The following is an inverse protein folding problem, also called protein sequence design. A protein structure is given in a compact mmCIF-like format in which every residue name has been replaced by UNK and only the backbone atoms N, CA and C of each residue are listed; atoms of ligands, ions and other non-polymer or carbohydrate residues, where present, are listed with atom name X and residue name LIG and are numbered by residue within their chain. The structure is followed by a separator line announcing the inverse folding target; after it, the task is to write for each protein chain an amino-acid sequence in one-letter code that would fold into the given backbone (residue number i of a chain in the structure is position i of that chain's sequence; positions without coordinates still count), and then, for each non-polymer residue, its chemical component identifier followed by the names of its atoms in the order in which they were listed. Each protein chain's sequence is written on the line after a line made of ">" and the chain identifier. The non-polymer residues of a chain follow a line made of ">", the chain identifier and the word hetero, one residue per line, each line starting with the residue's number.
data_IF_159861997524
#
_entry.id   IF_159861997524
#
_cell.length_a   1.000
_cell.length_b   1.000
_cell.length_c   1.000
_cell.angle_alpha   90.00
_cell.angle_beta   90.00
_cell.angle_gamma   90.00
#
_symmetry.space_group_name_H-M   'P 1'
#
loop_
_entity.id
_entity.type
_entity.pdbx_description
1 polymer ?
#
# COMPACT_ATOMS: atom_id res chain seq x y z
N UNK A 1 10.02 23.60 -38.24
CA UNK A 1 10.30 23.52 -37.22
C UNK A 1 9.17 22.38 -36.91
N UNK A 2 9.45 20.78 -37.25
CA UNK A 2 9.06 19.57 -36.75
C UNK A 2 9.51 18.83 -35.49
N UNK A 3 9.33 19.85 -34.34
CA UNK A 3 8.94 19.03 -33.61
C UNK A 3 7.23 18.99 -32.28
N UNK A 4 6.85 18.05 -32.53
CA UNK A 4 5.56 18.07 -32.23
C UNK A 4 5.69 18.51 -30.64
N UNK A 5 5.58 19.63 -29.98
CA UNK A 5 5.38 20.11 -28.75
C UNK A 5 4.30 19.42 -27.75
N UNK A 6 3.37 18.20 -27.67
CA UNK A 6 2.64 18.06 -27.26
C UNK A 6 3.17 17.40 -26.04
N UNK A 7 2.36 17.47 -24.82
CA UNK A 7 2.80 16.87 -23.17
C UNK A 7 3.46 15.42 -23.85
N UNK A 8 4.39 15.14 -22.87
CA UNK A 8 5.06 13.82 -22.90
C UNK A 8 4.85 13.53 -20.97
N UNK A 9 4.15 11.94 -21.08
CA UNK A 9 4.36 11.27 -19.93
C UNK A 9 5.90 11.49 -19.26
N UNK A 10 5.96 11.59 -17.95
CA UNK A 10 7.38 10.48 -17.43
C UNK A 10 7.53 9.56 -17.87
N UNK A 11 8.88 8.94 -18.04
CA UNK A 11 9.74 8.19 -18.63
C UNK A 11 9.07 6.72 -17.89
N UNK A 12 8.88 6.66 -16.70
CA UNK A 12 8.69 6.07 -15.84
C UNK A 12 6.97 5.49 -15.35
N UNK A 13 6.49 6.04 -16.43
CA UNK A 13 4.85 5.14 -16.59
C UNK A 13 5.03 3.63 -17.51
N UNK A 14 5.91 3.79 -18.42
CA UNK A 14 6.02 2.77 -19.16
C UNK A 14 7.39 1.96 -18.65
N UNK A 15 7.34 2.11 -17.62
CA UNK A 15 8.74 1.38 -17.14
C UNK A 15 7.98 0.16 -15.93
N UNK A 16 8.73 -1.38 -16.08
CA UNK A 16 8.24 -2.35 -14.88
C UNK A 16 7.02 -3.10 -15.32
N UNK A 17 7.15 -3.74 -14.64
CA UNK A 17 5.21 -4.63 -14.98
C UNK A 17 4.18 -4.08 -14.12
N UNK A 18 3.23 -4.59 -14.95
CA UNK A 18 1.41 -3.17 -14.44
C UNK A 18 1.77 -4.34 -13.62
N UNK A 19 0.55 -4.04 -12.62
CA UNK A 19 -0.18 -4.59 -11.58
C UNK A 19 -1.27 -5.70 -11.96
N UNK A 20 -1.00 -6.83 -11.47
CA UNK A 20 -1.78 -8.21 -12.18
C UNK A 20 -3.05 -8.19 -10.88
N UNK A 21 -4.58 -8.30 -10.96
CA UNK A 21 -5.03 -8.07 -10.08
C UNK A 21 -5.50 -9.91 -10.06
N UNK A 22 -5.83 -10.14 -9.28
CA UNK A 22 -6.71 -11.94 -8.80
C UNK A 22 -7.40 -12.00 -9.99
N UNK A 23 -7.27 -13.21 -10.64
CA UNK A 23 -8.05 -13.39 -11.74
C UNK A 23 -9.64 -13.96 -11.02
N UNK A 24 -10.45 -13.71 -11.62
CA UNK A 24 -11.74 -14.09 -11.55
C UNK A 24 -11.69 -15.71 -11.76
N UNK A 25 -12.72 -16.31 -10.62
CA UNK A 25 -12.80 -17.80 -11.09
C UNK A 25 -13.11 -18.54 -12.60
N UNK A 26 -12.31 -19.17 -12.60
CA UNK A 26 -12.77 -20.32 -14.22
C UNK A 26 -14.19 -20.38 -14.26
N UNK A 27 -14.63 -20.37 -14.96
CA UNK A 27 -16.54 -21.04 -15.77
C UNK A 27 -16.34 -22.23 -16.11
N UNK A 28 -16.12 -23.48 -15.34
CA UNK A 28 -16.33 -24.89 -15.60
C UNK A 28 -17.45 -25.25 -15.33
N UNK A 29 -18.17 -25.81 -16.55
CA UNK A 29 -19.40 -26.16 -16.73
C UNK A 29 -19.79 -27.68 -15.62
N UNK A 30 -20.91 -27.72 -14.38
CA UNK A 30 -21.00 -28.21 -13.93
C UNK A 30 -20.35 -27.93 -12.16
N UNK A 31 -19.17 -27.21 -12.41
CA UNK A 31 -18.43 -26.68 -11.20
C UNK A 31 -18.74 -25.18 -10.84
N UNK A 32 -18.80 -25.12 -9.12
CA UNK A 32 -19.04 -23.86 -8.98
C UNK A 32 -18.17 -23.49 -8.53
N UNK A 33 -17.50 -22.22 -9.30
CA UNK A 33 -16.11 -21.31 -9.01
C UNK A 33 -16.39 -20.22 -7.97
N UNK A 34 -15.44 -20.38 -6.90
CA UNK A 34 -15.37 -19.87 -5.81
C UNK A 34 -13.99 -19.18 -6.20
N UNK A 35 -14.30 -17.67 -5.30
CA UNK A 35 -13.70 -16.56 -5.66
C UNK A 35 -12.23 -16.53 -4.55
N UNK A 36 -11.18 -17.13 -4.30
CA UNK A 36 -10.22 -17.40 -3.18
C UNK A 36 -8.77 -16.72 -3.95
N UNK A 37 -8.63 -15.53 -4.60
CA UNK A 37 -7.80 -15.16 -5.52
C UNK A 37 -7.32 -13.64 -4.87
N UNK A 38 -8.47 -12.74 -3.82
CA UNK A 38 -8.18 -11.44 -3.40
C UNK A 38 -8.52 -11.04 -1.85
N UNK A 39 -7.87 -12.11 -1.19
CA UNK A 39 -8.21 -12.27 0.29
C UNK A 39 -9.45 -11.07 0.29
N UNK A 40 -10.70 -11.61 -0.02
CA UNK A 40 -11.96 -11.53 0.46
C UNK A 40 -12.26 -11.89 1.59
N UNK A 41 -13.56 -11.15 2.59
CA UNK A 41 -14.11 -11.70 3.47
C UNK A 41 -15.29 -12.54 2.85
N UNK A 42 -15.13 -14.09 3.68
CA UNK A 42 -16.18 -14.97 3.03
C UNK A 42 -18.00 -14.33 3.39
N UNK A 43 -18.09 -12.68 4.33
CA UNK A 43 -19.78 -13.10 4.68
C UNK A 43 -19.81 -11.69 4.75
N UNK A 44 -21.14 -11.70 4.58
CA UNK A 44 -21.89 -10.45 4.28
C UNK A 44 -21.51 -9.44 5.38
N UNK A 45 -21.60 -8.05 4.74
CA UNK A 45 -21.75 -7.03 5.85
C UNK A 45 -22.35 -6.77 6.48
N UNK A 46 -22.13 -6.28 8.15
CA UNK A 46 -23.15 -6.85 9.03
C UNK A 46 -24.79 -5.90 8.48
N UNK A 47 -25.96 -6.29 8.87
CA UNK A 47 -27.18 -5.33 8.54
C UNK A 47 -26.99 -3.66 9.10
N UNK A 48 -26.47 -3.66 10.16
CA UNK A 48 -25.85 -2.42 10.72
C UNK A 48 -25.15 -1.32 9.78
N UNK A 49 -24.11 -2.27 8.78
CA UNK A 49 -23.24 -1.47 8.02
C UNK A 49 -23.94 -1.15 6.99
N UNK A 50 -24.97 -2.14 6.40
CA UNK A 50 -25.51 -2.04 5.41
C UNK A 50 -27.10 -1.01 5.30
N UNK A 51 -27.81 -0.94 6.54
CA UNK A 51 -28.43 0.24 6.66
C UNK A 51 -27.73 1.70 6.94
N UNK A 52 -26.43 2.08 7.67
CA UNK A 52 -25.58 2.92 7.39
C UNK A 52 -25.08 3.40 5.91
N UNK A 53 -24.72 2.35 4.87
CA UNK A 53 -24.22 2.59 4.12
C UNK A 53 -25.82 3.42 3.07
N UNK A 54 -27.31 2.62 3.03
CA UNK A 54 -27.75 2.85 2.60
C UNK A 54 -28.53 4.52 2.82
N UNK A 55 -28.31 5.24 4.33
CA UNK A 55 -28.69 6.53 4.69
C UNK A 55 -27.47 7.39 4.04
N UNK A 56 -26.41 6.77 3.81
CA UNK A 56 -25.02 7.50 2.94
C UNK A 56 -25.58 8.14 2.01
N UNK A 57 -26.65 6.97 0.77
CA UNK A 57 -26.41 7.55 -0.28
C UNK A 57 -27.09 9.04 -0.91
N UNK A 58 -26.72 9.89 -0.08
CA UNK A 58 -27.26 11.29 -0.68
C UNK A 58 -26.00 12.00 -1.60
N UNK A 59 -25.67 11.47 -2.68
CA UNK A 59 -25.28 11.02 -3.74
C UNK A 59 -24.80 12.24 -4.44
N UNK A 60 -25.78 13.35 -4.73
CA UNK A 60 -25.78 14.69 -4.73
C UNK A 60 -24.70 15.98 -4.17
N UNK A 61 -24.35 15.50 -2.73
CA UNK A 61 -23.72 16.09 -2.00
C UNK A 61 -21.91 15.81 -1.68
N UNK A 62 -21.19 16.60 -1.61
CA UNK A 62 -19.99 16.41 -1.59
C UNK A 62 -19.78 15.54 0.10
N UNK A 63 -18.76 14.52 0.13
CA UNK A 63 -18.81 14.27 1.52
C UNK A 63 -17.57 15.17 2.74
N UNK A 64 -17.64 14.95 3.74
CA UNK A 64 -16.64 15.59 4.42
C UNK A 64 -15.34 15.28 4.09
N UNK A 65 -14.79 16.45 3.90
CA UNK A 65 -13.32 16.45 3.27
C UNK A 65 -12.81 15.79 4.34
N UNK A 66 -13.00 16.09 5.46
CA UNK A 66 -11.83 15.92 6.50
C UNK A 66 -12.11 14.24 7.09
N UNK A 67 -12.82 13.81 6.75
CA UNK A 67 -13.92 12.51 7.21
C UNK A 67 -13.55 12.50 8.86
N UNK A 68 -13.90 13.61 9.17
CA UNK A 68 -13.47 13.62 10.79
C UNK A 68 -14.19 12.80 11.53
N UNK A 69 -15.16 12.25 11.32
CA UNK A 69 -16.19 11.15 12.19
C UNK A 69 -15.23 9.77 12.40
N UNK A 70 -14.91 9.19 11.43
CA UNK A 70 -14.34 7.99 10.88
C UNK A 70 -12.78 8.45 11.69
N UNK A 71 -12.31 9.04 11.54
CA UNK A 71 -10.79 9.78 12.20
C UNK A 71 -11.07 9.74 13.75
N UNK A 72 -11.91 10.19 14.34
CA UNK A 72 -12.30 9.74 15.63
C UNK A 72 -12.54 8.57 16.48
N UNK A 73 -13.52 8.01 15.68
CA UNK A 73 -13.59 7.11 15.80
C UNK A 73 -13.10 5.93 16.21
N UNK A 74 -12.11 5.99 15.06
CA UNK A 74 -10.59 5.05 14.77
C UNK A 74 -9.39 5.09 15.81
N UNK A 75 -9.66 6.69 16.41
CA UNK A 75 -9.07 6.87 17.30
C UNK A 75 -8.98 6.95 18.63
N UNK A 76 -10.18 6.48 18.77
CA UNK A 76 -10.72 6.32 20.29
C UNK A 76 -10.47 4.72 20.32
N UNK A 77 -10.74 3.59 19.19
CA UNK A 77 -10.64 2.06 19.14
C UNK A 77 -9.05 2.22 19.38
N UNK A 78 -8.29 3.17 18.95
CA UNK A 78 -6.67 2.99 19.21
C UNK A 78 -6.45 3.43 20.28
N UNK A 79 -7.08 4.50 21.55
CA UNK A 79 -6.33 5.31 22.16
C UNK A 79 -5.53 6.40 21.92
N UNK A 80 -5.65 6.85 20.74
CA UNK A 80 -5.03 7.73 20.15
C UNK A 80 -5.82 9.28 19.75
N UNK A 81 -5.54 10.49 19.17
CA UNK A 81 -6.05 11.48 18.79
C UNK A 81 -6.72 11.21 16.94
N UNK A 82 -7.55 11.96 16.64
CA UNK A 82 -8.15 12.31 15.60
C UNK A 82 -6.57 12.81 14.93
N UNK A 83 -5.70 13.53 14.93
CA UNK A 83 -4.75 14.10 14.00
C UNK A 83 -3.82 13.19 13.98
N UNK A 84 -3.72 11.98 14.53
CA UNK A 84 -3.01 10.61 14.48
C UNK A 84 -3.12 9.37 13.35
N UNK A 85 -4.52 9.79 12.66
CA UNK A 85 -5.61 9.16 11.89
C UNK A 85 -5.42 9.80 10.61
N UNK A 86 -5.29 8.85 9.37
CA UNK A 86 -5.58 9.72 8.48
C UNK A 86 -6.19 8.68 7.43
N UNK A 87 -7.59 9.38 6.76
CA UNK A 87 -8.15 8.69 6.08
C UNK A 87 -8.27 8.43 4.38
N UNK A 88 -7.95 7.36 4.12
CA UNK A 88 -7.58 7.38 2.66
C UNK A 88 -9.28 6.34 1.88
N UNK A 89 -8.96 6.42 0.06
CA UNK A 89 -9.73 5.46 -0.03
C UNK A 89 -8.86 4.46 -0.60
N UNK A 90 -8.65 3.60 0.27
CA UNK A 90 -7.46 2.10 0.93
C UNK A 90 -6.36 2.43 0.90
N UNK A 91 -6.30 1.66 1.98
CA UNK A 91 -4.51 1.56 2.52
C UNK A 91 -3.19 1.96 1.50
N UNK A 92 -3.82 1.83 -0.11
CA UNK A 92 -2.81 2.35 -1.37
C UNK A 92 -2.71 3.78 -1.43
N UNK A 93 -3.63 4.48 -1.16
CA UNK A 93 -3.73 5.72 -1.09
C UNK A 93 -2.65 6.32 0.14
N UNK A 94 -3.52 6.41 1.17
CA UNK A 94 -2.29 6.09 2.11
C UNK A 94 -1.25 6.04 2.14
N UNK A 95 -0.59 4.91 1.44
CA UNK A 95 0.55 4.65 1.29
C UNK A 95 1.83 5.71 0.19
N UNK A 96 0.60 5.83 -0.82
CA UNK A 96 0.97 7.00 -1.94
C UNK A 96 1.24 7.69 -1.56
N UNK A 97 0.80 8.69 -0.64
CA UNK A 97 0.56 9.68 0.31
C UNK A 97 2.02 9.88 0.85
N UNK A 98 2.41 8.99 1.57
CA UNK A 98 3.40 9.04 2.72
C UNK A 98 4.58 8.97 1.52
N UNK A 99 4.73 8.04 0.51
CA UNK A 99 5.61 8.29 -0.52
C UNK A 99 5.81 9.36 -1.28
N UNK A 100 4.56 9.80 -1.23
CA UNK A 100 4.63 11.52 -2.27
C UNK A 100 4.79 12.73 -1.25
N UNK A 101 5.27 12.34 -0.14
CA UNK A 101 5.55 13.24 1.44
C UNK A 101 7.15 13.32 1.73
N UNK A 102 7.67 11.81 1.47
CA UNK A 102 8.93 11.99 2.00
C UNK A 102 9.90 11.13 1.08
N UNK A 103 9.62 10.88 -0.09
CA UNK A 103 10.12 10.02 -0.81
C UNK A 103 10.12 10.42 -2.44
N UNK A 104 11.42 11.03 -3.30
CA UNK A 104 10.71 11.01 -4.92
C UNK A 104 12.21 11.42 -5.61
N UNK A 105 12.39 12.35 -6.30
CA UNK A 105 14.18 12.80 -6.88
C UNK A 105 14.37 13.74 -6.25
N UNK A 106 15.39 14.13 -5.26
CA UNK A 106 16.35 15.07 -4.49
C UNK A 106 16.12 16.15 -5.52
N UNK A 107 16.72 17.13 -4.49
CA UNK A 107 16.92 18.54 -5.58
C UNK A 107 18.52 18.35 -6.62
N UNK A 108 19.12 16.85 -5.69
CA UNK A 108 20.32 16.74 -6.53
C UNK A 108 20.17 15.88 -7.62
N UNK A 109 19.05 15.68 -8.27
CA UNK A 109 18.62 15.04 -9.42
C UNK A 109 18.49 13.23 -8.93
N UNK A 110 18.94 13.06 -7.84
CA UNK A 110 19.05 11.69 -7.51
C UNK A 110 18.12 11.13 -6.82
N UNK A 111 17.56 10.06 -6.91
CA UNK A 111 16.25 9.42 -6.49
C UNK A 111 16.68 8.89 -4.69
N UNK A 112 15.73 9.51 -4.19
CA UNK A 112 15.67 8.16 -2.90
C UNK A 112 15.35 7.19 -2.98
N UNK A 113 15.22 6.36 -1.82
CA UNK A 113 15.09 5.09 -1.61
C UNK A 113 13.90 4.18 -0.58
N UNK A 114 13.63 3.65 -1.43
CA UNK A 114 12.54 2.74 -0.02
C UNK A 114 12.30 1.85 -0.23
N UNK A 115 13.08 0.89 1.18
CA UNK A 115 13.19 -0.42 1.23
C UNK A 115 11.99 -0.95 1.63
N UNK A 116 11.78 -2.55 1.07
CA UNK A 116 10.84 -3.40 1.37
C UNK A 116 11.30 -4.70 1.13
N UNK A 117 11.06 -5.49 2.07
CA UNK A 117 10.73 -7.38 1.30
C UNK A 117 10.33 -7.48 0.05
N UNK A 118 11.13 -8.68 -0.09
CA UNK A 118 10.51 -9.00 -1.68
C UNK A 118 11.16 -10.89 -2.00
N UNK A 119 9.58 -11.26 -1.89
CA UNK A 119 8.09 -11.18 -2.75
C UNK A 119 7.50 -10.52 -1.20
N UNK A 120 6.85 -9.24 -2.04
CA UNK A 120 5.71 -8.69 -0.96
C UNK A 120 4.72 -7.86 -1.74
N UNK A 121 4.17 -6.59 -1.50
CA UNK A 121 2.87 -6.62 -2.09
C UNK A 121 2.83 -6.20 -3.56
N UNK A 122 2.67 -6.62 -4.41
CA UNK A 122 2.70 -6.07 -5.63
C UNK A 122 2.78 -4.86 -6.24
N UNK A 123 2.53 -3.93 -5.22
CA UNK A 123 1.60 -2.57 -5.57
C UNK A 123 2.96 -1.86 -5.35
N UNK A 124 3.85 -2.40 -4.09
CA UNK A 124 5.23 -1.59 -3.90
C UNK A 124 5.92 -0.85 -5.05
N UNK A 125 7.00 -2.12 -5.67
CA UNK A 125 7.46 -0.98 -6.93
C UNK A 125 6.93 -0.37 -8.29
N UNK A 126 5.81 -0.34 -7.55
CA UNK A 126 4.86 0.49 -8.66
C UNK A 126 5.01 1.88 -7.88
N UNK A 127 4.12 1.95 -6.74
CA UNK A 127 4.21 3.09 -6.06
C UNK A 127 5.09 4.05 -5.60
N UNK A 128 6.26 3.01 -5.53
CA UNK A 128 7.64 3.78 -5.19
C UNK A 128 8.15 4.71 -6.37
N UNK A 129 8.18 3.88 -7.87
CA UNK A 129 8.22 4.36 -8.66
C UNK A 129 7.59 5.35 -9.54
N UNK A 130 6.33 5.45 -9.43
CA UNK A 130 5.54 6.63 -9.37
C UNK A 130 5.86 8.00 -8.68
N UNK A 131 6.03 7.44 -7.37
CA UNK A 131 6.43 8.24 -6.65
C UNK A 131 8.07 9.64 -7.43
N UNK A 132 8.42 8.93 -7.99
CA UNK A 132 10.12 9.04 -8.86
C UNK A 132 11.32 8.37 -7.63
N UNK A 133 11.14 7.73 -6.62
CA UNK A 133 11.63 6.94 -5.92
C UNK A 133 12.43 5.83 -6.59
N UNK A 134 13.84 5.37 -6.05
CA UNK A 134 14.22 3.70 -5.84
C UNK A 134 13.77 3.06 -4.91
N UNK A 135 13.14 2.42 -5.82
CA UNK A 135 12.82 0.44 -5.15
C UNK A 135 14.14 -0.07 -4.68
N UNK A 136 14.54 -0.69 -3.55
CA UNK A 136 14.92 -1.48 -2.73
C UNK A 136 14.43 -2.55 -2.85
N UNK A 137 14.29 -3.67 -3.06
CA UNK A 137 13.86 -5.09 -2.25
C UNK A 137 14.46 -5.66 -1.86
N UNK A 138 14.56 -6.05 -0.99
CA UNK A 138 15.03 -7.29 -0.14
C UNK A 138 14.75 -8.65 0.07
N UNK A 139 15.45 -9.45 -0.34
CA UNK A 139 15.10 -11.01 -0.24
C UNK A 139 14.34 -11.78 1.11
N UNK A 140 13.37 -12.25 1.07
CA UNK A 140 12.99 -13.05 2.04
C UNK A 140 13.80 -13.67 3.06
N UNK A 141 13.72 -14.03 3.89
CA UNK A 141 14.11 -15.43 4.90
C UNK A 141 13.70 -16.56 4.30
N UNK A 142 14.24 -17.81 4.68
CA UNK A 142 14.02 -19.05 3.83
C UNK A 142 12.38 -19.23 4.34
N UNK A 143 11.95 -19.00 5.26
CA UNK A 143 10.82 -19.08 5.91
C UNK A 143 9.14 -18.48 5.12
N UNK A 144 9.65 -17.35 4.72
CA UNK A 144 8.96 -16.49 4.34
C UNK A 144 8.93 -15.45 4.71
N UNK A 145 9.19 -15.01 5.93
CA UNK A 145 9.29 -13.63 6.77
C UNK A 145 10.34 -13.03 6.40
N UNK A 146 10.22 -11.69 6.88
CA UNK A 146 10.93 -10.07 5.95
C UNK A 146 12.17 -11.11 7.12
N UNK A 147 13.73 -10.65 6.06
CA UNK A 147 14.85 -10.51 6.83
C UNK A 147 15.36 -9.15 7.16
N UNK A 148 14.61 -9.17 8.48
CA UNK A 148 14.89 -7.81 9.11
C UNK A 148 16.56 -7.30 9.30
N UNK A 149 17.22 -8.42 9.57
CA UNK A 149 18.84 -7.34 9.54
C UNK A 149 19.15 -7.43 8.00
N UNK A 150 19.01 -7.91 6.99
CA UNK A 150 19.73 -7.54 5.23
C UNK A 150 18.52 -6.00 5.11
N UNK A 151 17.35 -6.12 5.56
CA UNK A 151 16.46 -4.74 5.58
C UNK A 151 17.43 -4.02 6.07
N UNK A 152 17.73 -4.05 7.34
CA UNK A 152 18.27 -3.02 8.34
C UNK A 152 20.01 -2.69 7.48
N UNK A 153 20.43 -3.39 7.19
CA UNK A 153 21.80 -3.32 6.04
C UNK A 153 21.35 -2.48 4.85
N UNK A 154 20.11 -3.08 4.32
CA UNK A 154 20.14 -1.99 2.92
C UNK A 154 19.43 -0.58 3.27
N UNK A 155 19.44 0.09 3.96
CA UNK A 155 19.63 1.32 4.33
C UNK A 155 20.58 2.14 4.60
N UNK A 156 20.46 3.20 3.40
CA UNK A 156 21.56 4.23 2.75
C UNK A 156 21.05 5.57 3.86
N UNK A 157 22.10 6.27 2.99
CA UNK A 157 21.95 7.99 3.56
C UNK A 157 20.66 8.63 2.66
N UNK A 158 20.12 7.96 1.65
CA UNK A 158 19.12 8.44 0.45
C UNK A 158 17.79 7.13 1.38
N UNK A 159 17.98 6.31 2.07
CA UNK A 159 16.66 5.76 2.22
C UNK A 159 15.61 7.24 3.06
N UNK A 160 14.32 7.15 2.34
CA UNK A 160 13.15 8.00 3.38
C UNK A 160 11.82 6.91 3.87
N UNK A 161 12.10 6.01 3.54
CA UNK A 161 10.98 5.02 3.88
C UNK A 161 11.39 3.85 3.91
N UNK A 162 10.90 2.78 5.05
CA UNK A 162 11.17 0.94 4.73
C UNK A 162 9.43 0.64 4.87
N UNK A 163 9.26 0.09 4.30
CA UNK A 163 7.98 -0.75 4.19
C UNK A 163 7.63 -2.25 4.93
N UNK A 164 7.36 -2.23 6.45
CA UNK A 164 6.77 -3.31 6.52
C UNK A 164 5.58 -3.95 6.65
N UNK A 165 5.22 -4.88 5.70
CA UNK A 165 3.90 -5.72 5.46
C UNK A 165 3.93 -6.68 6.51
N UNK A 166 3.07 -6.56 7.27
CA UNK A 166 3.19 -8.19 8.30
C UNK A 166 1.52 -7.85 9.03
N UNK A 167 1.13 -9.27 8.64
CA UNK A 167 1.54 -10.03 8.23
C UNK A 167 1.94 -10.18 6.51
N UNK A 168 3.01 -10.68 6.03
CA UNK A 168 3.15 -10.22 4.69
C UNK A 168 2.32 -10.97 3.76
N UNK A 169 1.80 -9.97 2.61
CA UNK A 169 1.32 -11.02 1.76
C UNK A 169 2.37 -10.82 0.79
N UNK A 170 2.22 -11.73 -0.08
CA UNK A 170 1.68 -12.81 -0.15
C UNK A 170 2.05 -14.01 0.74
N UNK A 171 2.83 -13.93 1.43
CA UNK A 171 3.82 -15.49 2.47
C UNK A 171 3.46 -15.88 3.24
N UNK A 172 2.20 -14.83 4.30
CA UNK A 172 1.74 -15.39 5.53
C UNK A 172 2.27 -15.00 6.39
N UNK A 173 3.71 -14.96 6.84
CA UNK A 173 4.33 -14.60 8.71
C UNK A 173 4.52 -12.99 9.04
N UNK A 174 3.81 -13.29 10.01
CA UNK A 174 3.92 -11.83 10.80
C UNK A 174 4.77 -11.65 11.59
N UNK A 175 5.43 -10.36 11.25
CA UNK A 175 6.81 -9.86 12.39
C UNK A 175 5.70 -9.82 14.04
N UNK A 176 6.73 -10.15 14.89
CA UNK A 176 6.95 -10.21 16.51
C UNK A 176 6.57 -8.77 16.81
N UNK A 177 6.00 -8.33 18.23
CA UNK A 177 6.22 -6.96 18.55
C UNK A 177 8.12 -7.19 18.78
N UNK A 178 8.63 -8.13 19.80
CA UNK A 178 10.32 -8.14 19.98
C UNK A 178 10.82 -7.73 18.27
N UNK A 179 10.76 -8.55 17.44
CA UNK A 179 11.45 -8.61 16.32
C UNK A 179 11.03 -6.92 15.74
N UNK A 180 10.59 -6.50 15.80
CA UNK A 180 9.99 -5.11 15.39
C UNK A 180 11.03 -3.94 16.29
N UNK A 181 10.40 -4.04 17.16
CA UNK A 181 11.56 -3.24 18.45
C UNK A 181 12.74 -3.24 18.16
N UNK A 182 13.41 -4.20 18.28
CA UNK A 182 14.46 -4.64 17.48
C UNK A 182 15.21 -4.22 16.67
N UNK A 183 14.16 -3.86 15.32
CA UNK A 183 14.92 -3.75 14.22
C UNK A 183 14.29 -2.15 14.00
N UNK A 184 13.39 -1.60 14.95
CA UNK A 184 13.76 0.28 15.23
C UNK A 184 14.48 1.12 16.14
N UNK A 185 15.73 0.15 16.77
CA UNK A 185 16.29 0.53 17.68
C UNK A 185 17.46 0.69 17.00
#
# INVERSE_FOLDING_TARGET
>A
MTGSSLPRPRPVVWEGAPYRAGRPPRQVPGVVGYKLSSNENPFDPLPEVREAAARALQLHRYPDPTALPLREAIAELHGTTADAVEAGTGSLDVLNRILAAFAGTGADGVQDEVVFAWRSFESYPISVRMAGARAVPVPLAADGRHDLAAMADAVSARTRVVILCSPNNPTGPALTGAALDGFLD
#
